data_IF_752133366059
#
_entry.id   IF_752133366059
#
_cell.length_a   1.000
_cell.length_b   1.000
_cell.length_c   1.000
_cell.angle_alpha   90.00
_cell.angle_beta   90.00
_cell.angle_gamma   90.00
#
_symmetry.space_group_name_H-M   'P 1'
#
loop_
_entity.id
_entity.type
_entity.pdbx_description
1 polymer ?
#
# COMPACT_ATOMS: atom_id res chain seq x y z
N UNK A 1 -64.14 -28.75 16.19
CA UNK A 1 -63.56 -28.65 14.98
C UNK A 1 -63.21 -26.59 14.36
N UNK A 2 -64.32 -26.14 14.28
CA UNK A 2 -64.21 -24.42 13.93
C UNK A 2 -63.57 -23.78 14.61
N UNK A 3 -63.39 -23.87 15.75
CA UNK A 3 -62.06 -22.93 17.09
C UNK A 3 -61.22 -22.99 16.87
N UNK A 4 -60.46 -25.03 16.25
CA UNK A 4 -59.48 -24.80 16.07
C UNK A 4 -58.75 -24.12 14.99
N UNK A 5 -59.84 -24.33 13.86
CA UNK A 5 -59.34 -23.61 12.48
C UNK A 5 -59.23 -22.08 12.65
N UNK A 6 -60.15 -21.70 13.76
CA UNK A 6 -60.41 -19.97 13.71
C UNK A 6 -58.69 -19.57 14.24
N UNK A 7 -57.90 -20.24 15.43
CA UNK A 7 -57.40 -20.02 16.05
C UNK A 7 -55.88 -19.93 15.34
N UNK A 8 -55.71 -21.42 14.46
CA UNK A 8 -54.93 -21.58 13.76
C UNK A 8 -54.86 -19.80 12.18
N UNK A 9 -55.79 -20.05 11.84
CA UNK A 9 -56.05 -18.81 10.67
C UNK A 9 -55.51 -17.53 11.74
N UNK A 10 -55.45 -16.95 12.63
CA UNK A 10 -55.21 -16.04 13.47
C UNK A 10 -53.84 -15.84 13.56
N UNK A 11 -53.04 -17.02 13.93
CA UNK A 11 -52.00 -16.67 14.66
C UNK A 11 -51.28 -17.34 13.17
N UNK A 12 -52.14 -17.53 12.02
CA UNK A 12 -50.88 -17.55 10.37
C UNK A 12 -50.61 -16.06 10.05
N UNK A 13 -52.02 -15.76 10.14
CA UNK A 13 -52.23 -13.96 10.29
C UNK A 13 -51.33 -13.29 10.95
N UNK A 14 -51.32 -13.20 12.02
CA UNK A 14 -49.91 -12.85 12.68
C UNK A 14 -48.28 -13.02 12.51
N UNK A 15 -48.06 -14.13 12.35
CA UNK A 15 -46.79 -14.86 11.91
C UNK A 15 -46.80 -13.86 10.19
N UNK A 16 -47.27 -13.91 9.35
CA UNK A 16 -47.30 -13.11 7.92
C UNK A 16 -47.00 -11.64 7.94
N UNK A 17 -48.02 -10.75 9.16
CA UNK A 17 -47.52 -9.63 9.41
C UNK A 17 -46.60 -9.39 10.06
N UNK A 18 -46.14 -10.54 11.30
CA UNK A 18 -44.85 -10.30 11.91
C UNK A 18 -43.60 -9.85 10.83
N UNK A 19 -43.79 -11.36 9.83
CA UNK A 19 -42.77 -11.44 8.88
C UNK A 19 -42.43 -10.36 7.74
N UNK A 20 -43.90 -9.73 7.57
CA UNK A 20 -44.04 -8.61 6.59
C UNK A 20 -43.01 -7.40 7.61
N UNK A 21 -43.22 -6.95 8.55
CA UNK A 21 -42.75 -6.18 9.22
C UNK A 21 -41.05 -6.34 9.24
N UNK A 22 -41.24 -7.34 9.53
CA UNK A 22 -39.43 -7.62 9.72
C UNK A 22 -38.78 -7.13 8.05
N UNK A 23 -39.57 -7.76 7.25
CA UNK A 23 -38.91 -7.80 6.15
C UNK A 23 -38.76 -6.06 6.00
N UNK A 24 -39.10 -5.76 6.23
CA UNK A 24 -39.21 -4.39 6.02
C UNK A 24 -37.89 -3.47 6.63
N UNK A 25 -38.10 -3.74 8.13
CA UNK A 25 -36.69 -3.08 8.59
C UNK A 25 -35.29 -3.87 8.52
N UNK A 26 -35.09 -5.71 7.50
CA UNK A 26 -34.15 -5.74 7.20
C UNK A 26 -34.27 -4.64 6.05
N UNK A 27 -34.88 -4.01 5.18
CA UNK A 27 -34.40 -3.60 4.06
C UNK A 27 -34.22 -2.32 4.07
N UNK A 28 -34.21 -1.98 5.03
CA UNK A 28 -34.45 -0.52 5.67
C UNK A 28 -32.96 -0.51 6.19
N UNK A 29 -32.66 -1.15 7.12
CA UNK A 29 -31.10 -1.46 8.00
C UNK A 29 -30.75 -1.84 6.79
N UNK A 30 -30.33 -2.55 5.66
CA UNK A 30 -29.74 -2.46 4.37
C UNK A 30 -29.04 -1.19 3.67
N UNK A 31 -30.41 -0.63 3.57
CA UNK A 31 -30.09 1.31 3.18
C UNK A 31 -29.61 1.96 3.66
N UNK A 32 -29.88 1.68 4.91
CA UNK A 32 -29.09 2.77 6.41
C UNK A 32 -27.49 2.59 6.18
N UNK A 33 -27.33 1.25 6.15
CA UNK A 33 -25.93 0.57 5.88
C UNK A 33 -25.10 0.63 4.55
N UNK A 34 -25.96 0.63 3.48
CA UNK A 34 -25.49 1.31 2.29
C UNK A 34 -24.77 3.07 2.29
N UNK A 35 -25.79 3.72 2.53
CA UNK A 35 -25.62 4.78 2.50
C UNK A 35 -24.58 5.04 3.96
N UNK A 36 -24.22 5.00 4.51
CA UNK A 36 -23.30 4.96 5.82
C UNK A 36 -22.61 4.22 5.08
N UNK A 37 -22.24 3.61 4.24
CA UNK A 37 -21.02 2.96 3.59
C UNK A 37 -20.16 3.93 2.33
N UNK A 38 -21.61 4.71 1.95
CA UNK A 38 -20.98 5.74 0.97
C UNK A 38 -20.40 6.80 1.38
N UNK A 39 -21.41 7.24 2.76
CA UNK A 39 -20.58 8.34 3.37
C UNK A 39 -19.28 8.15 3.82
N UNK A 40 -19.05 6.90 4.69
CA UNK A 40 -17.53 6.98 5.44
C UNK A 40 -16.84 7.15 3.97
N UNK A 41 -17.18 6.29 3.32
CA UNK A 41 -15.69 6.53 1.75
C UNK A 41 -15.57 7.48 1.09
N UNK A 42 -16.54 8.94 1.17
CA UNK A 42 -16.31 9.87 0.86
C UNK A 42 -15.79 11.10 1.64
N UNK A 43 -16.29 10.68 3.24
CA UNK A 43 -15.44 11.48 4.17
C UNK A 43 -14.32 11.05 4.28
N UNK A 44 -13.59 9.88 3.88
CA UNK A 44 -12.25 9.46 4.01
C UNK A 44 -11.74 9.59 2.74
N UNK A 45 -11.99 10.13 1.79
CA UNK A 45 -11.57 10.58 0.36
C UNK A 45 -11.51 11.52 0.27
N UNK A 46 -12.47 12.56 1.07
CA UNK A 46 -12.04 14.20 1.20
C UNK A 46 -11.16 14.21 2.55
N UNK A 47 -10.86 14.06 3.50
CA UNK A 47 -10.10 14.08 4.00
C UNK A 47 -8.45 13.71 3.37
N UNK A 48 -8.51 12.00 2.95
CA UNK A 48 -7.16 12.20 1.87
C UNK A 48 -6.77 13.32 0.89
N UNK A 49 -7.73 14.23 0.53
CA UNK A 49 -7.55 15.33 -0.50
C UNK A 49 -7.57 16.35 0.67
N UNK A 50 -8.04 16.46 1.32
CA UNK A 50 -7.59 17.90 2.13
C UNK A 50 -6.42 18.08 2.86
N UNK A 51 -5.83 16.41 3.54
CA UNK A 51 -4.33 16.19 3.76
C UNK A 51 -3.49 16.59 2.50
N UNK A 52 -3.85 16.17 1.42
CA UNK A 52 -3.06 16.52 0.45
C UNK A 52 -2.74 17.96 -0.07
N UNK A 53 -4.20 19.00 0.06
CA UNK A 53 -4.15 20.38 0.06
C UNK A 53 -3.35 21.26 0.85
N UNK A 54 -3.37 20.50 2.48
CA UNK A 54 -2.68 21.48 2.93
C UNK A 54 -1.26 21.05 3.15
N UNK A 55 -0.77 20.21 2.38
CA UNK A 55 0.41 19.40 2.01
C UNK A 55 1.08 20.33 0.79
N UNK A 56 0.26 20.81 0.06
CA UNK A 56 0.57 21.62 -1.53
C UNK A 56 1.90 21.95 -1.60
N UNK A 57 2.09 22.91 -0.98
CA UNK A 57 3.41 23.63 -0.74
C UNK A 57 4.85 22.54 -0.14
N UNK A 58 4.80 21.31 0.40
CA UNK A 58 5.81 19.91 0.62
C UNK A 58 5.63 19.24 -1.12
N UNK A 59 4.26 19.27 -1.60
CA UNK A 59 4.23 18.40 -2.84
C UNK A 59 5.11 19.84 -3.65
N UNK A 60 4.85 20.90 -3.77
CA UNK A 60 5.30 21.40 -4.93
C UNK A 60 6.91 21.75 -4.52
N UNK A 61 7.42 21.51 -3.50
CA UNK A 61 8.74 21.64 -3.16
C UNK A 61 9.52 20.55 -3.54
N UNK A 62 8.88 19.19 -3.36
CA UNK A 62 9.40 18.19 -3.63
C UNK A 62 9.83 17.52 -5.31
N UNK A 63 8.86 18.70 -6.05
CA UNK A 63 8.68 18.58 -7.79
C UNK A 63 9.52 19.88 -7.83
N UNK A 64 9.53 20.75 -7.50
CA UNK A 64 10.72 22.07 -7.93
C UNK A 64 11.91 21.26 -7.26
N UNK A 65 12.58 20.94 -6.22
CA UNK A 65 13.55 20.13 -6.31
C UNK A 65 14.17 19.47 -7.63
N UNK A 66 13.66 18.22 -8.25
CA UNK A 66 14.41 18.09 -9.64
C UNK A 66 14.36 18.54 -10.97
N UNK A 67 13.54 19.73 -10.86
CA UNK A 67 13.05 20.93 -12.00
C UNK A 67 14.24 21.47 -11.86
N UNK A 68 14.71 22.25 -10.82
CA UNK A 68 16.00 22.52 -10.61
C UNK A 68 17.24 22.68 -10.94
N UNK A 69 17.40 21.13 -10.10
CA UNK A 69 18.80 20.52 -10.27
C UNK A 69 18.66 20.09 -12.10
N UNK A 70 17.46 19.65 -12.98
CA UNK A 70 17.60 18.99 -14.64
C UNK A 70 17.73 20.56 -14.84
N UNK A 71 17.19 21.30 -14.98
CA UNK A 71 17.79 23.05 -15.49
C UNK A 71 19.59 23.37 -15.07
N UNK A 72 19.81 23.01 -13.81
CA UNK A 72 21.58 23.07 -13.43
C UNK A 72 22.33 22.18 -14.38
N UNK A 73 21.88 20.83 -15.00
CA UNK A 73 22.50 20.00 -15.79
C UNK A 73 22.54 20.33 -16.61
N UNK A 74 21.37 20.77 -17.09
CA UNK A 74 21.59 21.40 -18.91
C UNK A 74 21.96 22.02 -19.10
N UNK A 75 21.82 23.14 -18.18
CA UNK A 75 22.86 24.32 -18.31
C UNK A 75 24.64 23.88 -18.18
N UNK A 76 24.73 23.45 -17.74
CA UNK A 76 26.23 22.94 -17.61
C UNK A 76 26.71 21.95 -18.50
N UNK A 77 25.76 20.85 -19.19
CA UNK A 77 25.51 20.30 -19.87
C UNK A 77 26.62 21.13 -21.72
N UNK A 78 25.02 22.19 -21.94
CA UNK A 78 25.47 23.47 -22.69
C UNK A 78 27.21 24.09 -22.88
N UNK A 79 27.39 24.55 -21.42
CA UNK A 79 28.75 24.53 -20.89
C UNK A 79 29.82 23.87 -21.55
N UNK A 80 29.48 22.31 -21.23
CA UNK A 80 30.67 21.33 -21.57
C UNK A 80 30.64 21.16 -22.62
N UNK A 81 29.69 20.88 -23.74
CA UNK A 81 29.61 20.88 -25.14
C UNK A 81 30.65 22.08 -25.91
N UNK A 82 29.99 23.46 -25.47
CA UNK A 82 30.79 24.28 -25.81
C UNK A 82 32.28 24.76 -25.33
N UNK A 83 32.55 23.68 -24.22
CA UNK A 83 34.04 23.33 -24.19
C UNK A 83 34.49 21.95 -25.27
N UNK A 84 34.19 21.57 -25.94
CA UNK A 84 34.34 20.61 -26.61
C UNK A 84 34.69 19.12 -25.56
N UNK A 85 33.68 19.22 -24.57
CA UNK A 85 33.46 17.97 -23.14
C UNK A 85 32.36 16.88 -23.43
N UNK A 86 32.38 16.38 -24.96
CA UNK A 86 30.83 15.54 -25.27
C UNK A 86 30.55 14.72 -23.94
N UNK A 87 31.81 13.68 -23.22
CA UNK A 87 31.51 12.81 -22.51
C UNK A 87 30.79 13.33 -21.56
N UNK A 88 31.38 14.36 -20.83
CA UNK A 88 30.89 14.94 -19.71
C UNK A 88 29.49 15.42 -19.49
N UNK A 89 29.07 15.88 -20.97
CA UNK A 89 27.87 16.47 -21.44
C UNK A 89 27.46 15.58 -21.49
N UNK A 90 27.38 13.84 -21.85
CA UNK A 90 26.91 12.91 -21.89
C UNK A 90 26.13 12.43 -20.35
N UNK A 91 27.30 12.57 -19.86
CA UNK A 91 26.81 11.58 -18.43
C UNK A 91 25.53 13.00 -17.29
N UNK A 92 25.71 14.03 -17.90
CA UNK A 92 24.59 15.44 -17.19
C UNK A 92 23.15 14.89 -17.83
N UNK A 93 23.05 14.06 -18.87
CA UNK A 93 22.23 13.80 -19.42
C UNK A 93 21.68 12.54 -19.23
N UNK A 94 22.46 11.61 -18.36
CA UNK A 94 21.99 10.85 -17.43
C UNK A 94 21.35 10.90 -16.40
N UNK A 95 21.84 11.96 -15.69
CA UNK A 95 21.15 13.05 -14.79
C UNK A 95 20.20 13.05 -14.72
N UNK A 96 19.62 13.83 -15.68
CA UNK A 96 18.90 14.61 -16.04
C UNK A 96 17.43 13.76 -16.23
N UNK A 97 17.35 12.44 -16.81
CA UNK A 97 16.89 11.20 -16.93
C UNK A 97 16.78 10.76 -15.90
N UNK A 98 17.24 10.27 -14.49
CA UNK A 98 17.24 9.53 -13.45
C UNK A 98 16.26 10.55 -13.04
N UNK A 99 16.48 12.15 -12.93
CA UNK A 99 15.36 12.93 -12.10
C UNK A 99 14.22 13.16 -13.10
N UNK A 100 13.84 12.46 -13.99
CA UNK A 100 12.36 12.52 -14.64
C UNK A 100 11.97 11.27 -14.32
N UNK A 101 12.48 10.30 -14.85
CA UNK A 101 12.05 9.10 -13.53
C UNK A 101 11.47 9.00 -12.12
N UNK A 102 12.50 10.09 -11.88
CA UNK A 102 12.04 10.03 -10.15
C UNK A 102 10.76 10.73 -10.11
N UNK A 103 10.87 11.99 -11.12
CA UNK A 103 9.13 13.29 -11.07
C UNK A 103 8.11 12.19 -11.20
N UNK A 104 8.41 11.07 -12.24
CA UNK A 104 7.49 10.00 -12.74
C UNK A 104 7.12 9.14 -11.39
N UNK A 105 7.64 9.03 -10.69
CA UNK A 105 7.65 8.16 -9.64
C UNK A 105 6.55 8.92 -8.13
N UNK A 106 7.18 10.39 -8.39
CA UNK A 106 6.72 11.08 -7.01
C UNK A 106 4.89 11.59 -8.08
N UNK A 107 5.13 11.57 -9.09
CA UNK A 107 3.75 11.79 -9.77
C UNK A 107 2.81 10.64 -9.67
N UNK A 108 2.75 9.13 -9.33
CA UNK A 108 2.50 7.71 -9.57
C UNK A 108 1.93 7.81 -8.43
N UNK A 109 2.55 8.12 -7.22
CA UNK A 109 2.89 8.29 -6.15
C UNK A 109 1.42 8.85 -5.53
N UNK A 110 1.11 9.87 -5.78
CA UNK A 110 0.10 11.27 -5.80
C UNK A 110 -0.92 10.80 -6.16
N UNK A 111 -0.92 10.26 -7.68
CA UNK A 111 -2.37 9.68 -8.25
C UNK A 111 -2.82 8.29 -7.38
N UNK A 112 -1.88 7.75 -6.88
CA UNK A 112 -2.26 6.33 -6.43
C UNK A 112 -2.87 6.86 -4.35
N UNK A 113 -2.06 8.16 -4.04
CA UNK A 113 -2.77 8.30 -2.96
C UNK A 113 -4.44 8.99 -3.09
N UNK A 114 -4.74 9.83 -4.03
CA UNK A 114 -6.25 9.96 -4.59
C UNK A 114 -6.78 9.36 -5.27
N UNK A 115 -6.52 7.99 -6.01
CA UNK A 115 -7.30 7.36 -6.28
C UNK A 115 -8.10 6.49 -5.36
N UNK A 116 -9.45 6.67 -5.99
CA UNK A 116 -10.59 5.91 -5.31
C UNK A 116 -10.31 4.23 -5.58
N UNK A 117 -10.01 3.11 -4.68
CA UNK A 117 -10.20 1.69 -5.13
C UNK A 117 -11.59 1.11 -5.40
N UNK A 118 -11.44 1.34 -6.75
CA UNK A 118 -12.82 0.84 -7.60
C UNK A 118 -12.25 -0.62 -8.62
N UNK A 119 -11.26 -1.68 -8.34
CA UNK A 119 -11.17 -2.52 -8.89
C UNK A 119 -11.54 -3.78 -8.28
N UNK A 120 -12.33 -4.52 -8.95
CA UNK A 120 -13.09 -5.85 -8.82
C UNK A 120 -11.85 -6.25 -7.72
N UNK A 121 -12.47 -7.30 -6.35
CA UNK A 121 -11.41 -7.91 -5.99
C UNK A 121 -11.26 -9.45 -6.68
N UNK A 122 -9.88 -10.08 -6.69
CA UNK A 122 -9.87 -11.19 -7.02
C UNK A 122 -8.94 -12.05 -6.01
N UNK A 123 -9.20 -13.50 -6.54
CA UNK A 123 -8.45 -14.30 -5.77
C UNK A 123 -6.65 -14.07 -6.24
N UNK A 124 -5.69 -13.05 -5.17
CA UNK A 124 -4.29 -13.18 -5.28
C UNK A 124 -3.62 -14.06 -4.68
N UNK A 125 -2.56 -14.81 -5.55
CA UNK A 125 -1.74 -15.75 -4.59
C UNK A 125 -0.52 -14.62 -3.85
N UNK A 126 -0.15 -14.88 -2.66
CA UNK A 126 0.82 -14.28 -1.86
C UNK A 126 1.81 -14.07 -3.00
N UNK A 127 2.16 -15.35 -2.84
CA UNK A 127 4.17 -15.63 -3.43
C UNK A 127 3.90 -15.34 -4.66
N UNK A 128 3.02 -15.46 -5.96
CA UNK A 128 3.38 -15.39 -7.06
C UNK A 128 3.46 -13.84 -7.41
N UNK A 129 2.86 -12.63 -6.02
CA UNK A 129 2.87 -11.22 -6.66
C UNK A 129 4.38 -10.70 -5.78
N UNK A 130 4.58 -11.82 -4.98
CA UNK A 130 5.95 -11.53 -3.90
C UNK A 130 7.08 -11.74 -5.35
N UNK A 131 6.61 -12.85 -6.17
CA UNK A 131 7.96 -13.29 -6.95
C UNK A 131 7.60 -12.27 -8.17
N UNK A 132 6.79 -11.55 -8.41
CA UNK A 132 6.87 -10.43 -9.57
C UNK A 132 7.38 -8.99 -8.93
N UNK A 133 7.04 -8.66 -7.60
CA UNK A 133 7.60 -7.67 -7.44
C UNK A 133 9.44 -7.68 -6.68
N UNK A 134 9.62 -9.39 -6.16
CA UNK A 134 11.46 -8.68 -6.80
C UNK A 134 11.60 -9.22 -7.92
N UNK A 135 11.07 -9.44 -8.98
CA UNK A 135 11.79 -9.24 -10.05
C UNK A 135 11.93 -8.23 -10.92
N UNK A 136 10.82 -7.26 -10.34
CA UNK A 136 10.95 -5.30 -10.33
C UNK A 136 11.83 -5.20 -9.89
N UNK A 137 11.90 -5.41 -8.76
CA UNK A 137 13.42 -5.06 -7.88
C UNK A 137 14.69 -5.33 -8.76
N UNK A 138 14.85 -6.57 -9.06
CA UNK A 138 15.97 -7.10 -9.70
C UNK A 138 17.40 -6.16 -9.90
N UNK A 139 17.13 -5.05 -10.72
CA UNK A 139 18.18 -4.57 -11.33
C UNK A 139 19.05 -3.79 -9.84
N UNK A 140 18.12 -3.24 -9.05
CA UNK A 140 18.54 -2.70 -7.83
C UNK A 140 19.25 -3.15 -7.15
N UNK A 141 18.47 -4.41 -6.61
CA UNK A 141 18.88 -5.86 -6.26
C UNK A 141 20.40 -6.24 -5.85
N UNK A 142 20.43 -6.67 -6.84
CA UNK A 142 21.82 -6.93 -7.68
C UNK A 142 22.71 -5.51 -7.71
N UNK A 143 22.68 -4.41 -7.76
CA UNK A 143 23.57 -3.55 -8.34
C UNK A 143 24.25 -2.99 -6.85
N UNK A 144 23.38 -3.74 -5.85
CA UNK A 144 23.63 -3.03 -4.41
C UNK A 144 24.18 -4.49 -3.63
N UNK A 145 24.10 -5.52 -4.17
CA UNK A 145 24.58 -6.63 -3.78
C UNK A 145 24.15 -7.37 -2.29
N UNK A 146 22.46 -7.30 -2.47
CA UNK A 146 22.37 -7.29 -1.32
C UNK A 146 21.68 -8.71 -0.83
N UNK A 147 22.14 -9.40 0.22
CA UNK A 147 21.55 -11.01 0.56
C UNK A 147 20.03 -11.11 1.05
N UNK A 148 19.22 -11.78 -0.18
CA UNK A 148 18.04 -11.94 0.09
C UNK A 148 17.86 -13.37 0.42
N UNK A 149 17.24 -13.63 2.05
CA UNK A 149 16.83 -15.20 2.47
C UNK A 149 14.90 -14.47 2.16
N UNK A 150 14.51 -15.96 1.61
CA UNK A 150 12.70 -15.92 1.82
C UNK A 150 13.10 -17.47 2.06
N UNK A 151 11.48 -17.49 3.22
CA UNK A 151 10.83 -18.28 3.87
C UNK A 151 9.08 -18.35 2.95
N UNK A 152 8.75 -19.64 2.70
CA UNK A 152 7.58 -19.27 2.16
C UNK A 152 6.95 -20.86 2.50
N UNK A 153 5.43 -20.40 2.70
CA UNK A 153 4.93 -22.11 2.93
C UNK A 153 4.85 -22.96 1.74
N UNK A 154 4.92 -24.07 1.47
CA UNK A 154 4.64 -25.14 0.68
C UNK A 154 2.96 -24.84 -0.11
N UNK A 155 2.24 -24.52 0.40
CA UNK A 155 0.94 -24.35 -0.07
C UNK A 155 0.57 -23.13 -0.50
N UNK A 156 -0.36 -22.35 -1.46
CA UNK A 156 -0.55 -21.37 -2.36
C UNK A 156 -1.20 -20.40 -1.00
N UNK A 157 -0.90 -19.05 -0.60
CA UNK A 157 -1.53 -18.34 0.25
C UNK A 157 -2.28 -17.47 -0.56
N UNK A 158 -3.66 -17.46 -0.83
CA UNK A 158 -4.77 -17.00 -1.48
C UNK A 158 -5.55 -15.75 -0.78
N UNK A 159 -5.50 -15.07 -0.78
CA UNK A 159 -6.06 -13.52 -0.87
C UNK A 159 -7.11 -13.03 -1.51
N UNK A 160 -8.33 -12.05 -1.08
CA UNK A 160 -8.79 -11.53 -1.71
C UNK A 160 -8.25 -9.86 -1.99
N UNK A 161 -8.41 -9.57 -3.37
CA UNK A 161 -7.59 -8.50 -3.65
C UNK A 161 -7.43 -7.70 -4.65
N UNK A 162 -6.98 -6.88 -5.23
CA UNK A 162 -6.23 -6.33 -6.39
C UNK A 162 -4.69 -6.19 -6.33
N UNK A 163 -4.40 -7.59 -7.14
CA UNK A 163 -3.34 -7.84 -7.32
C UNK A 163 -2.21 -6.81 -7.42
N UNK A 164 -2.36 -5.32 -8.58
CA UNK A 164 -1.26 -4.67 -8.41
C UNK A 164 -0.99 -3.78 -6.94
N UNK A 165 -2.29 -3.96 -6.66
CA UNK A 165 -1.74 -3.05 -5.10
C UNK A 165 -1.40 -3.54 -4.35
N UNK A 166 -1.29 -5.13 -4.07
CA UNK A 166 -0.94 -6.03 -3.13
C UNK A 166 0.86 -5.68 -3.28
N UNK A 167 1.58 -5.53 -5.06
CA UNK A 167 2.43 -5.61 -5.58
C UNK A 167 3.13 -4.37 -5.29
N UNK A 168 2.85 -3.02 -5.28
CA UNK A 168 2.61 -1.75 -4.89
C UNK A 168 3.39 -2.13 -3.41
N UNK A 169 2.40 -1.98 -2.38
CA UNK A 169 2.88 -2.49 -0.93
C UNK A 169 3.87 -3.38 -1.00
N UNK A 170 4.47 -4.36 -1.54
CA UNK A 170 5.16 -5.32 -1.43
C UNK A 170 6.75 -4.82 -1.74
N UNK A 171 6.86 -4.03 -3.00
CA UNK A 171 7.64 -3.19 -3.57
C UNK A 171 8.20 -2.15 -2.98
N UNK A 172 7.00 -1.21 -2.59
CA UNK A 172 7.05 -0.50 -1.28
C UNK A 172 7.89 -0.96 0.18
N UNK A 173 7.85 -1.89 0.30
CA UNK A 173 8.38 -2.25 1.57
C UNK A 173 10.29 -3.18 1.59
N UNK A 174 9.74 -3.46 0.40
CA UNK A 174 10.87 -4.09 0.03
C UNK A 174 12.39 -2.41 -0.44
N UNK A 175 11.62 -1.87 -0.90
CA UNK A 175 12.66 -0.82 -0.82
C UNK A 175 13.07 0.20 0.02
N UNK A 176 12.04 0.02 1.09
CA UNK A 176 12.22 0.85 2.22
C UNK A 176 13.04 0.02 3.11
N UNK A 177 13.12 -1.70 3.11
CA UNK A 177 14.43 -2.32 3.31
C UNK A 177 15.96 -1.95 2.70
N UNK A 178 15.52 -1.96 1.26
CA UNK A 178 17.28 -1.95 1.05
C UNK A 178 17.39 -0.49 0.94
N UNK A 179 16.70 1.02 1.23
CA UNK A 179 17.29 1.56 1.80
C UNK A 179 17.68 2.04 3.27
N UNK A 180 17.08 1.18 4.00
CA UNK A 180 17.85 1.49 5.39
C UNK A 180 18.88 0.76 4.97
N UNK A 181 19.11 -0.53 4.31
CA UNK A 181 20.69 -0.74 4.29
C UNK A 181 21.52 -0.94 3.86
N UNK A 182 21.55 0.49 2.84
CA UNK A 182 22.34 0.94 2.12
C UNK A 182 24.23 1.59 2.90
N UNK A 183 24.12 1.44 4.19
CA UNK A 183 24.85 2.03 4.86
C UNK A 183 25.81 0.75 5.30
N UNK A 184 25.05 -0.70 5.18
CA UNK A 184 25.55 -1.41 5.93
C UNK A 184 27.01 -2.41 5.14
N UNK A 185 27.86 -2.93 5.77
CA UNK A 185 28.74 -3.84 5.35
C UNK A 185 28.37 -4.65 4.52
N UNK A 186 27.36 -5.82 5.16
CA UNK A 186 26.98 -6.79 4.39
C UNK A 186 24.78 -6.77 4.46
N UNK A 187 24.31 -5.46 3.43
CA UNK A 187 23.27 -5.67 3.37
C UNK A 187 21.90 -6.91 3.10
N UNK A 188 21.37 -6.94 4.31
CA UNK A 188 20.72 -8.04 4.49
C UNK A 188 19.23 -8.04 4.15
N UNK A 189 18.30 -8.43 3.46
CA UNK A 189 16.46 -8.53 3.81
C UNK A 189 16.18 -9.96 3.86
N UNK A 190 15.68 -10.15 5.03
CA UNK A 190 14.67 -11.19 5.11
C UNK A 190 13.52 -11.29 4.54
N UNK A 191 12.60 -12.29 3.76
CA UNK A 191 10.99 -11.85 3.68
C UNK A 191 10.31 -13.28 3.99
N UNK A 192 9.62 -13.50 4.89
CA UNK A 192 8.95 -14.55 5.58
C UNK A 192 7.14 -14.16 5.21
N UNK A 193 6.76 -15.38 4.36
CA UNK A 193 5.68 -15.73 3.83
C UNK A 193 4.42 -16.56 5.01
N UNK A 194 3.88 -16.31 5.51
CA UNK A 194 2.92 -17.49 6.65
C UNK A 194 1.64 -17.24 6.19
N UNK A 195 1.10 -18.47 6.37
CA UNK A 195 -0.06 -18.47 6.74
C UNK A 195 -1.13 -19.36 8.16
N UNK A 196 -1.70 -18.57 8.53
CA UNK A 196 -2.47 -19.23 9.80
C UNK A 196 -3.28 -18.17 9.80
N UNK A 197 -4.18 -17.95 11.18
CA UNK A 197 -5.77 -16.96 11.16
C UNK A 197 -5.55 -15.90 9.40
N UNK A 198 -4.23 -15.45 9.14
CA UNK A 198 -4.28 -14.38 8.32
C UNK A 198 -2.81 -14.74 7.35
N UNK A 199 -2.80 -13.63 6.47
CA UNK A 199 -1.69 -14.35 4.96
C UNK A 199 -0.36 -12.96 5.94
N UNK A 200 0.37 -13.45 6.49
CA UNK A 200 1.13 -12.61 6.91
C UNK A 200 2.91 -12.25 6.28
N UNK A 201 2.82 -11.46 5.12
CA UNK A 201 4.09 -10.96 4.39
C UNK A 201 4.86 -10.31 5.92
N UNK A 202 5.99 -10.94 6.00
CA UNK A 202 7.35 -10.17 7.15
C UNK A 202 8.61 -9.53 6.28
N UNK A 203 8.91 -8.24 5.87
CA UNK A 203 10.20 -7.71 5.72
C UNK A 203 10.75 -7.29 6.66
N UNK A 204 12.05 -8.03 6.90
CA UNK A 204 12.91 -7.52 8.01
C UNK A 204 14.78 -7.37 7.28
N UNK A 205 15.05 -6.22 7.46
CA UNK A 205 16.05 -5.31 7.37
C UNK A 205 17.12 -5.70 8.18
N UNK A 206 18.38 -5.30 8.09
CA UNK A 206 19.74 -5.29 8.94
C UNK A 206 20.04 -3.56 8.92
N UNK A 207 19.37 -2.85 8.88
CA UNK A 207 19.12 -1.38 8.44
C UNK A 207 19.86 -0.89 10.64
N UNK A 208 19.51 0.68 10.42
CA UNK A 208 19.37 0.93 11.59
C UNK A 208 18.38 0.75 12.39
N UNK A 209 17.09 0.46 11.94
CA UNK A 209 15.73 0.59 12.56
C UNK A 209 14.96 1.67 12.18
N UNK A 210 13.73 2.06 13.63
CA UNK A 210 13.06 2.75 12.79
C UNK A 210 13.17 3.98 14.34
N UNK A 211 13.24 5.39 14.35
CA UNK A 211 13.58 5.94 15.25
C UNK A 211 12.36 6.61 16.10
N UNK A 212 11.15 6.59 15.24
CA UNK A 212 10.04 7.09 15.76
C UNK A 212 8.55 6.22 14.65
N UNK A 213 8.00 5.10 15.67
CA UNK A 213 7.01 4.49 15.37
C UNK A 213 5.99 4.99 15.14
N UNK A 214 5.51 6.15 15.86
CA UNK A 214 4.22 6.52 16.06
C UNK A 214 3.77 7.37 14.62
N UNK A 215 5.26 7.97 14.09
CA UNK A 215 4.67 9.04 13.07
C UNK A 215 4.86 7.95 11.79
N UNK A 216 5.72 7.13 11.49
CA UNK A 216 6.06 6.19 10.81
C UNK A 216 5.05 5.92 9.32
N UNK A 217 3.78 5.59 9.66
CA UNK A 217 2.83 5.68 8.80
C UNK A 217 1.70 6.80 8.72
N UNK A 218 2.42 8.27 8.84
CA UNK A 218 1.84 9.40 9.04
C UNK A 218 2.29 9.76 7.12
N UNK A 219 1.67 10.77 6.36
CA UNK A 219 1.69 11.25 5.52
C UNK A 219 3.01 11.90 5.26
N UNK A 220 3.99 11.83 4.28
CA UNK A 220 5.00 12.53 4.34
C UNK A 220 6.11 12.46 5.22
N UNK A 221 6.07 11.63 6.46
CA UNK A 221 6.61 11.56 7.54
C UNK A 221 7.67 10.71 7.06
N UNK A 222 9.54 11.02 6.83
CA UNK A 222 10.74 10.73 6.32
C UNK A 222 11.57 11.28 6.98
N UNK A 223 12.72 9.99 7.20
CA UNK A 223 13.92 10.13 7.62
C UNK A 223 14.85 10.26 6.05
N UNK A 224 14.33 10.32 5.27
CA UNK A 224 15.53 10.23 3.85
C UNK A 224 15.90 11.67 4.00
N UNK A 225 16.98 12.39 3.19
CA UNK A 225 17.28 13.21 2.64
C UNK A 225 16.34 13.77 2.14
N UNK A 226 16.58 15.70 1.66
CA UNK A 226 15.09 15.80 0.76
C UNK A 226 15.85 15.49 -0.25
N UNK A 227 14.65 15.34 -1.10
CA UNK A 227 14.44 14.83 -1.92
C UNK A 227 14.70 13.07 -2.55
N UNK A 228 15.29 11.84 -1.64
CA UNK A 228 15.01 10.91 -1.37
C UNK A 228 13.89 9.91 -1.05
N UNK A 229 12.81 10.83 -1.36
CA UNK A 229 11.26 10.44 -0.54
C UNK A 229 10.20 11.40 -0.14
N UNK A 230 9.23 11.27 -0.36
CA UNK A 230 8.29 12.00 0.17
C UNK A 230 7.31 12.12 0.93
N UNK A 231 7.72 10.55 1.61
CA UNK A 231 7.53 9.95 2.82
C UNK A 231 5.80 9.92 2.64
N UNK A 232 5.38 9.43 1.32
CA UNK A 232 4.10 8.61 1.36
C UNK A 232 3.49 7.55 0.77
N UNK A 233 5.30 7.02 1.35
CA UNK A 233 5.10 5.12 0.59
C UNK A 233 4.26 4.63 1.82
N UNK A 234 4.81 4.27 2.84
CA UNK A 234 4.23 3.88 3.80
C UNK A 234 2.35 4.03 4.40
N UNK A 235 2.45 5.39 4.36
CA UNK A 235 1.29 5.75 4.74
C UNK A 235 0.37 5.55 3.16
N UNK A 236 -0.02 5.11 2.33
CA UNK A 236 0.00 4.71 0.99
C UNK A 236 -0.56 3.17 1.09
N UNK A 237 0.81 2.72 1.77
CA UNK A 237 0.93 1.15 2.10
C UNK A 237 0.13 0.89 3.17
N UNK A 238 -0.28 1.10 4.28
CA UNK A 238 -1.09 1.35 5.55
C UNK A 238 -2.46 1.26 4.53
N UNK A 239 -3.02 2.62 4.09
CA UNK A 239 -4.05 2.59 3.32
C UNK A 239 -4.53 1.55 2.57
N UNK A 240 -3.81 1.47 1.70
CA UNK A 240 -4.13 -0.07 0.83
C UNK A 240 -4.32 -1.12 1.63
N UNK A 241 -3.49 -1.76 2.44
CA UNK A 241 -4.08 -2.82 3.35
C UNK A 241 -4.98 -3.04 4.16
N UNK A 242 -5.33 -1.51 4.70
CA UNK A 242 -6.38 -1.61 5.67
C UNK A 242 -8.01 -1.42 4.48
N UNK A 243 -7.37 -1.35 3.42
CA UNK A 243 -8.95 -0.93 1.86
C UNK A 243 -9.08 -2.86 1.76
N UNK A 244 -8.03 -3.67 2.36
CA UNK A 244 -8.30 -5.04 2.13
C UNK A 244 -8.32 -5.88 3.29
N UNK A 245 -9.05 -4.48 4.13
CA UNK A 245 -9.06 -5.55 5.27
C UNK A 245 -8.27 -6.27 6.54
N UNK A 246 -7.09 -5.79 5.88
CA UNK A 246 -5.67 -6.55 6.90
C UNK A 246 -5.19 -5.09 7.31
N UNK A 247 -4.07 -5.30 7.95
CA UNK A 247 -3.16 -4.59 9.10
C UNK A 247 -1.56 -4.64 8.56
N UNK A 248 -1.13 -3.45 8.26
CA UNK A 248 0.07 -3.54 8.28
C UNK A 248 1.10 -2.43 10.14
N UNK A 249 1.79 -3.43 10.37
CA UNK A 249 3.06 -2.69 11.24
C UNK A 249 4.34 -2.79 11.13
N UNK A 250 4.41 -2.06 11.91
CA UNK A 250 6.14 -2.20 11.84
C UNK A 250 7.31 -2.19 13.53
N UNK A 251 8.42 -2.77 13.47
CA UNK A 251 8.68 -2.69 14.71
C UNK A 251 9.89 -2.57 14.64
N UNK A 252 10.79 -2.70 15.80
CA UNK A 252 12.64 -2.82 15.51
C UNK A 252 13.03 -4.09 16.09
N UNK A 253 13.57 -4.94 14.97
CA UNK A 253 14.08 -5.95 15.33
C UNK A 253 15.14 -6.38 16.38
N UNK A 254 14.78 -7.74 17.22
CA UNK A 254 15.60 -7.36 18.56
C UNK A 254 17.14 -7.86 17.95
N UNK A 255 17.96 -8.01 16.82
CA UNK A 255 19.14 -8.04 16.26
C UNK A 255 19.43 -6.64 15.96
N UNK A 256 18.69 -5.41 15.61
CA UNK A 256 19.02 -4.28 14.87
C UNK A 256 17.78 -4.68 13.76
N UNK A 257 17.62 -3.80 12.87
CA UNK A 257 17.12 -3.16 11.34
C UNK A 257 15.24 -2.88 12.06
N UNK A 258 14.74 -3.01 11.14
CA UNK A 258 13.19 -2.74 11.38
C UNK A 258 12.41 -4.14 10.65
N UNK A 259 11.10 -4.49 11.25
CA UNK A 259 10.37 -5.46 10.77
C UNK A 259 8.97 -4.59 10.51
N UNK A 260 8.51 -5.20 9.17
CA UNK A 260 7.14 -4.84 8.53
C UNK A 260 6.54 -6.26 8.38
N UNK A 261 5.46 -5.78 8.93
CA UNK A 261 4.62 -7.06 8.43
C UNK A 261 2.91 -6.82 8.13
N UNK A 262 2.82 -7.13 7.27
CA UNK A 262 1.27 -7.04 6.21
C UNK A 262 0.87 -7.97 6.33
N UNK A 263 -0.43 -7.86 7.25
CA UNK A 263 -1.30 -8.98 7.14
C UNK A 263 -2.58 -8.75 6.67
N UNK A 264 -3.04 -9.68 5.94
CA UNK A 264 -4.44 -9.64 4.97
C UNK A 264 -4.88 -10.89 5.52
N UNK A 265 -6.34 -10.92 5.79
CA UNK A 265 -7.16 -11.99 5.75
C UNK A 265 -6.96 -13.05 4.36
N UNK A 266 -7.03 -14.19 4.63
CA UNK A 266 -6.75 -15.66 3.82
C UNK A 266 -8.43 -15.85 3.21
N UNK A 267 -8.36 -16.01 1.89
CA UNK A 267 -9.93 -16.70 1.47
C UNK A 267 -10.12 -17.73 1.70
N UNK A 268 -11.58 -17.94 2.57
CA UNK A 268 -12.38 -19.13 3.45
C UNK A 268 -11.70 -19.11 4.91
N UNK A 269 -11.28 -18.04 5.76
CA UNK A 269 -11.65 -17.78 6.37
C UNK A 269 -13.08 -17.35 6.81
N UNK A 270 -13.86 -17.44 8.13
CA UNK A 270 -14.99 -17.01 7.97
C UNK A 270 -15.62 -15.99 8.57
N UNK A 271 -14.28 -14.99 8.66
CA UNK A 271 -14.30 -13.62 8.86
C UNK A 271 -14.97 -12.76 7.24
N UNK A 272 -14.50 -13.38 6.40
CA UNK A 272 -15.41 -12.94 4.83
C UNK A 272 -17.07 -13.12 4.09
N UNK A 273 -17.41 -13.87 5.55
CA UNK A 273 -19.07 -14.22 4.78
C UNK A 273 -20.01 -13.40 5.14
N UNK A 274 -19.92 -11.98 5.88
CA UNK A 274 -20.46 -11.20 6.23
C UNK A 274 -20.39 -10.02 5.58
N UNK A 275 -19.53 -9.56 4.77
CA UNK A 275 -18.81 -8.70 3.55
C UNK A 275 -19.41 -8.52 2.19
N UNK A 276 -19.72 -10.53 2.14
CA UNK A 276 -20.61 -10.33 0.51
C UNK A 276 -22.13 -10.91 0.43
N UNK A 277 -22.66 -10.86 1.54
CA UNK A 277 -24.12 -10.57 1.50
C UNK A 277 -24.72 -9.13 1.75
#
# INVERSE_FOLDING_TARGET
TAGRLAIFQRESAKLRALNAALQREIAERKRVQETLAVAEQTLEQSSKLAALGEMSAAVSHELNQPLAAMKTYLAGAGLLLKRNRPDEALSSFGRIDDLIERMGAITRQLKSYARKGQEAFSPVDMASALASSLSMMEPQLRQRQVEISRILPDEPVIVMGDRMRIEQVMVNLLRNALDATKTQRLPKVEIILSAGETATLTVRDNGPGIENLDALFEPFYTTKQPGDGVGLGLAISSGIVNDLGGRLTARNGQSGGAVFEMQLPIMGSETNIEAAE
#
